data_IF_796426513477
#
_entry.id   IF_796426513477
#
_cell.length_a   1.000
_cell.length_b   1.000
_cell.length_c   1.000
_cell.angle_alpha   90.00
_cell.angle_beta   90.00
_cell.angle_gamma   90.00
#
_symmetry.space_group_name_H-M   'P 1'
#
loop_
_entity.id
_entity.type
_entity.pdbx_description
1 polymer ?
#
# COMPACT_ATOMS: atom_id res chain seq x y z
N UNK A 1 -62.81 39.28 24.65
CA UNK A 1 -62.73 39.22 25.83
C UNK A 1 -61.20 39.07 26.54
N UNK A 2 -60.53 40.02 27.18
CA UNK A 2 -59.70 39.87 27.62
C UNK A 2 -59.33 39.80 29.15
N UNK A 3 -58.57 39.42 29.90
CA UNK A 3 -58.19 39.05 31.04
C UNK A 3 -58.02 37.57 31.54
N UNK A 4 -57.49 36.78 32.39
CA UNK A 4 -55.78 37.10 33.35
C UNK A 4 -55.92 35.74 34.26
N UNK A 5 -54.80 35.29 34.95
CA UNK A 5 -53.39 35.39 35.09
C UNK A 5 -53.02 34.47 35.37
N UNK A 6 -51.32 34.90 35.45
CA UNK A 6 -50.23 34.22 36.51
C UNK A 6 -50.06 33.01 37.15
N UNK A 7 -49.02 32.20 37.59
CA UNK A 7 -47.75 32.16 37.90
C UNK A 7 -46.56 31.60 38.04
N UNK A 8 -45.39 31.55 37.97
CA UNK A 8 -44.21 32.25 37.57
C UNK A 8 -43.35 31.78 37.99
N UNK A 9 -41.92 32.67 37.21
CA UNK A 9 -40.33 32.77 37.67
C UNK A 9 -39.47 31.57 38.70
N UNK A 10 -38.37 31.23 38.44
CA UNK A 10 -37.25 31.35 37.59
C UNK A 10 -36.31 30.42 37.80
N UNK A 11 -35.35 30.34 36.96
CA UNK A 11 -33.91 30.37 36.86
C UNK A 11 -33.57 30.00 35.46
N UNK A 12 -31.98 30.99 35.32
CA UNK A 12 -31.60 31.24 34.58
C UNK A 12 -30.26 30.30 34.78
N UNK A 13 -29.60 29.86 32.92
CA UNK A 13 -27.97 30.24 32.71
C UNK A 13 -28.09 29.41 30.82
N UNK A 14 -27.38 30.92 30.59
CA UNK A 14 -26.97 30.87 29.46
C UNK A 14 -26.18 30.18 28.59
N UNK A 15 -25.94 30.34 27.22
CA UNK A 15 -24.74 29.80 26.19
C UNK A 15 -25.05 28.45 25.85
N UNK A 16 -24.88 28.81 24.47
CA UNK A 16 -24.58 29.41 23.38
C UNK A 16 -25.15 28.99 22.10
N UNK A 17 -25.06 30.10 21.22
CA UNK A 17 -25.76 29.70 19.45
C UNK A 17 -25.13 29.05 18.86
N UNK A 18 -25.45 28.48 17.91
CA UNK A 18 -25.19 28.11 16.88
C UNK A 18 -26.52 27.64 15.27
N UNK A 19 -26.12 28.67 14.79
CA UNK A 19 -27.35 28.69 13.64
C UNK A 19 -26.46 28.25 12.32
N UNK A 20 -27.08 27.01 11.27
CA UNK A 20 -26.27 26.54 10.23
C UNK A 20 -26.41 27.03 9.24
N UNK A 21 -25.81 27.64 8.60
CA UNK A 21 -25.48 28.66 7.56
C UNK A 21 -25.80 27.91 6.30
N UNK A 22 -26.99 28.70 5.27
CA UNK A 22 -27.27 28.69 4.24
C UNK A 22 -26.54 28.44 3.19
N UNK A 23 -26.47 27.36 2.64
CA UNK A 23 -25.68 27.42 1.02
C UNK A 23 -26.86 27.76 0.26
N UNK A 24 -26.60 28.83 -0.98
CA UNK A 24 -27.04 29.27 -1.94
C UNK A 24 -26.58 28.17 -3.05
N UNK A 25 -27.11 27.35 -3.99
CA UNK A 25 -27.43 26.75 -5.18
C UNK A 25 -27.50 27.53 -6.32
N UNK A 26 -26.58 28.54 -6.79
CA UNK A 26 -26.58 29.29 -8.22
C UNK A 26 -25.19 29.43 -8.74
N UNK A 27 -24.97 28.42 -9.67
CA UNK A 27 -24.15 29.23 -11.07
C UNK A 27 -23.89 28.16 -11.56
N UNK A 28 -24.47 28.22 -13.14
CA UNK A 28 -23.91 26.99 -14.29
C UNK A 28 -22.66 27.85 -14.80
N UNK A 29 -21.46 26.83 -15.03
CA UNK A 29 -20.44 26.69 -15.85
C UNK A 29 -20.28 26.06 -16.42
N UNK A 30 -20.86 25.84 -17.84
CA UNK A 30 -20.68 24.99 -18.77
C UNK A 30 -19.11 25.61 -19.18
N UNK A 31 -18.40 24.38 -19.30
CA UNK A 31 -17.21 24.33 -19.73
C UNK A 31 -16.38 23.54 -20.59
N UNK A 32 -16.04 23.94 -21.81
CA UNK A 32 -15.57 22.69 -23.17
C UNK A 32 -14.41 21.89 -22.64
N UNK A 33 -14.54 20.48 -22.17
CA UNK A 33 -13.27 19.60 -21.68
C UNK A 33 -12.56 19.28 -22.86
N UNK A 34 -11.29 19.89 -23.73
CA UNK A 34 -10.84 19.14 -24.41
C UNK A 34 -9.51 18.38 -23.76
N UNK A 35 -9.39 17.16 -23.84
CA UNK A 35 -8.16 16.26 -22.69
C UNK A 35 -7.16 16.78 -23.32
N UNK A 36 -6.26 17.76 -23.06
CA UNK A 36 -4.87 17.90 -22.92
C UNK A 36 -4.26 17.78 -21.27
N UNK A 37 -2.82 15.85 -21.95
CA UNK A 37 -2.30 15.26 -20.79
C UNK A 37 -1.86 16.49 -19.69
N UNK A 38 -1.95 16.13 -18.46
CA UNK A 38 -1.07 15.64 -17.64
C UNK A 38 -1.41 14.92 -16.18
N UNK A 39 -1.12 13.78 -15.81
CA UNK A 39 -1.68 13.94 -14.74
C UNK A 39 -1.06 14.45 -13.43
N UNK A 40 -1.88 15.19 -12.70
CA UNK A 40 -1.32 16.38 -11.21
C UNK A 40 0.05 15.57 -10.37
N UNK A 41 0.97 15.39 -10.43
CA UNK A 41 1.67 14.49 -9.38
C UNK A 41 1.89 15.35 -8.37
N UNK A 42 1.58 16.95 -8.84
CA UNK A 42 1.70 17.60 -7.32
C UNK A 42 0.15 18.11 -7.01
N UNK A 43 -0.45 17.36 -6.69
CA UNK A 43 -2.45 17.68 -6.47
C UNK A 43 -1.47 17.75 -4.26
N UNK A 44 -1.74 19.48 -3.87
CA UNK A 44 -1.77 19.36 -2.85
C UNK A 44 -3.12 18.88 -2.41
N UNK A 45 -2.66 18.02 -1.01
CA UNK A 45 -3.75 17.07 -0.32
C UNK A 45 -4.79 18.17 -0.45
N UNK A 46 -5.67 18.15 -0.96
CA UNK A 46 -7.27 18.65 -0.92
C UNK A 46 -7.90 18.81 0.27
N UNK A 47 -8.88 20.23 0.82
CA UNK A 47 -9.35 19.50 2.22
C UNK A 47 -10.04 17.96 2.23
N UNK A 48 -10.68 17.56 1.46
CA UNK A 48 -10.94 15.88 1.90
C UNK A 48 -10.24 15.18 2.57
N UNK A 49 -8.60 15.44 2.12
CA UNK A 49 -7.95 14.90 2.49
C UNK A 49 -7.13 14.90 3.93
N UNK A 50 -7.52 16.39 4.29
CA UNK A 50 -7.10 16.76 5.64
C UNK A 50 -8.48 16.76 6.58
N UNK A 51 -9.64 16.21 6.12
CA UNK A 51 -10.77 16.54 7.12
C UNK A 51 -10.88 14.87 7.30
N UNK A 52 -9.89 13.54 7.03
CA UNK A 52 -10.30 12.36 6.92
C UNK A 52 -11.61 11.78 6.15
N UNK A 53 -12.35 12.42 5.56
CA UNK A 53 -13.27 11.61 4.92
C UNK A 53 -13.05 10.83 4.28
N UNK A 54 -13.54 9.76 5.45
CA UNK A 54 -13.78 7.97 4.81
C UNK A 54 -15.08 7.57 4.47
N UNK A 55 -14.92 7.91 3.24
CA UNK A 55 -16.44 7.50 1.78
C UNK A 55 -16.19 5.96 2.50
N UNK A 56 -17.33 5.07 2.76
CA UNK A 56 -17.42 3.96 2.91
C UNK A 56 -18.36 3.34 1.65
N UNK A 57 -18.46 2.09 1.61
CA UNK A 57 -19.29 1.36 0.73
C UNK A 57 -20.99 1.62 0.59
N UNK A 58 -21.68 2.47 1.62
CA UNK A 58 -23.18 2.51 1.58
C UNK A 58 -22.73 4.12 1.01
N UNK A 59 -22.49 4.90 1.19
CA UNK A 59 -21.85 6.52 1.15
C UNK A 59 -21.75 6.53 -0.47
N UNK A 60 -21.21 5.87 -1.25
CA UNK A 60 -20.93 5.56 -2.18
C UNK A 60 -21.91 4.94 -3.40
N UNK A 61 -22.71 3.96 -2.62
CA UNK A 61 -24.24 3.18 -3.15
C UNK A 61 -24.90 3.39 -4.25
N UNK A 62 -25.45 4.65 -3.99
CA UNK A 62 -26.38 5.50 -5.07
C UNK A 62 -25.37 5.69 -6.63
N UNK A 63 -24.39 6.40 -5.95
CA UNK A 63 -23.20 6.61 -7.45
C UNK A 63 -22.70 5.49 -7.93
N UNK A 64 -22.18 4.49 -7.72
CA UNK A 64 -22.27 3.16 -8.73
C UNK A 64 -23.15 2.60 -9.40
N UNK A 65 -24.36 3.50 -9.89
CA UNK A 65 -24.62 3.29 -11.38
C UNK A 65 -24.49 4.30 -12.33
N UNK A 66 -24.25 5.50 -11.67
CA UNK A 66 -23.60 6.34 -12.70
C UNK A 66 -22.38 5.60 -14.04
N UNK A 67 -23.09 6.33 -15.39
CA UNK A 67 -22.61 6.33 -16.32
C UNK A 67 -20.87 6.10 -16.38
N UNK A 68 -20.58 7.06 -15.59
CA UNK A 68 -18.78 6.89 -15.46
C UNK A 68 -18.89 7.93 -13.71
N UNK A 69 -17.70 6.38 -13.11
CA UNK A 69 -17.79 6.96 -11.48
C UNK A 69 -17.31 8.20 -11.44
N UNK A 70 -17.16 9.50 -10.30
CA UNK A 70 -16.67 10.03 -10.02
C UNK A 70 -15.37 9.23 -9.30
N UNK A 71 -14.13 9.80 -9.58
CA UNK A 71 -13.13 9.15 -9.19
C UNK A 71 -12.54 8.97 -8.28
N UNK A 72 -13.17 9.71 -6.63
CA UNK A 72 -13.62 9.39 -5.43
C UNK A 72 -14.35 7.93 -5.09
N UNK A 73 -15.37 8.07 -6.01
CA UNK A 73 -16.60 6.96 -5.75
C UNK A 73 -15.67 5.60 -6.22
N UNK A 74 -14.98 5.75 -7.66
CA UNK A 74 -14.05 4.86 -7.50
C UNK A 74 -12.80 4.17 -6.60
N UNK A 75 -12.46 4.87 -6.30
CA UNK A 75 -11.03 5.14 -5.29
C UNK A 75 -12.07 4.22 -4.18
N UNK A 76 -13.12 4.83 -3.79
CA UNK A 76 -13.64 4.30 -2.53
C UNK A 76 -14.19 2.59 -2.67
N UNK A 77 -14.66 2.37 -3.56
CA UNK A 77 -15.12 1.01 -4.37
C UNK A 77 -13.84 0.04 -4.57
N UNK A 78 -12.52 0.85 -5.02
CA UNK A 78 -10.97 -0.11 -5.02
C UNK A 78 -11.13 -0.65 -3.51
N UNK A 79 -10.94 0.97 -2.98
CA UNK A 79 -10.11 0.52 -1.24
C UNK A 79 -11.31 -0.47 -0.46
N UNK A 80 -12.44 -0.85 -0.93
CA UNK A 80 -13.92 -1.60 0.12
C UNK A 80 -13.64 -2.80 -0.63
N UNK A 81 -14.30 -3.04 -1.70
CA UNK A 81 -13.90 -4.18 -2.43
C UNK A 81 -13.06 -5.42 -2.29
N UNK A 82 -11.46 -4.79 -2.47
CA UNK A 82 -10.18 -5.08 -2.24
C UNK A 82 -10.40 -6.62 -3.09
N UNK A 83 -10.96 -6.58 -4.24
CA UNK A 83 -10.80 -7.96 -5.25
C UNK A 83 -9.51 -7.90 -5.98
N UNK A 84 -8.68 -8.81 -5.80
CA UNK A 84 -7.65 -9.66 -6.84
C UNK A 84 -7.44 -9.03 -7.92
N UNK A 85 -8.86 -9.34 -8.65
CA UNK A 85 -9.13 -9.51 -10.08
C UNK A 85 -9.81 -8.22 -10.29
N UNK A 86 -9.88 -7.45 -11.29
CA UNK A 86 -10.68 -6.56 -12.13
C UNK A 86 -11.90 -7.26 -12.22
N UNK A 87 -12.13 -8.36 -12.60
CA UNK A 87 -13.22 -9.19 -13.50
C UNK A 87 -14.36 -9.35 -12.06
N UNK A 88 -13.80 -9.26 -10.82
CA UNK A 88 -14.78 -10.01 -9.42
C UNK A 88 -15.07 -8.63 -8.83
N UNK A 89 -14.59 -7.10 -9.57
CA UNK A 89 -14.95 -5.83 -8.66
C UNK A 89 -16.29 -5.23 -10.01
N UNK A 90 -17.34 -4.69 -9.23
CA UNK A 90 -18.37 -4.35 -9.60
C UNK A 90 -18.94 -3.13 -10.73
N UNK A 91 -18.26 -3.00 -10.71
CA UNK A 91 -17.30 -1.67 -12.14
C UNK A 91 -16.22 -2.10 -12.84
N UNK A 92 -16.39 -3.26 -13.44
CA UNK A 92 -14.70 -3.71 -14.24
C UNK A 92 -14.82 -3.22 -14.93
N UNK A 93 -15.75 -2.29 -15.99
CA UNK A 93 -16.37 -1.43 -17.21
C UNK A 93 -15.46 -0.20 -16.73
N UNK A 94 -15.55 0.15 -15.86
CA UNK A 94 -15.04 1.60 -15.40
C UNK A 94 -13.50 2.20 -15.76
N UNK A 95 -13.13 3.18 -16.25
CA UNK A 95 -11.94 3.74 -16.82
C UNK A 95 -11.01 3.71 -16.04
N UNK A 96 -11.73 4.65 -14.53
CA UNK A 96 -10.58 5.19 -13.48
C UNK A 96 -10.32 3.46 -12.92
N UNK A 97 -11.58 2.66 -12.62
CA UNK A 97 -11.25 1.32 -12.02
C UNK A 97 -10.33 0.69 -12.42
N UNK A 98 -9.87 0.31 -14.18
CA UNK A 98 -9.12 -0.41 -14.59
C UNK A 98 -7.81 0.49 -15.11
N UNK A 99 -7.66 1.81 -14.48
CA UNK A 99 -6.36 2.58 -14.16
C UNK A 99 -5.92 2.04 -12.73
N UNK A 100 -6.38 2.12 -11.97
CA UNK A 100 -6.41 1.81 -10.44
C UNK A 100 -5.70 0.40 -10.46
N UNK A 101 -6.40 -0.45 -11.18
CA UNK A 101 -5.86 -1.92 -10.84
C UNK A 101 -4.49 -1.97 -12.04
N UNK A 102 -4.54 -1.57 -13.26
CA UNK A 102 -3.26 -1.12 -13.83
C UNK A 102 -2.13 -0.83 -13.43
N UNK A 103 -1.77 0.35 -12.29
CA UNK A 103 -1.09 1.28 -11.32
C UNK A 103 -0.55 -0.10 -10.46
N UNK A 104 -1.29 -1.02 -9.53
CA UNK A 104 -1.65 -1.85 -8.46
C UNK A 104 -0.64 -3.18 -9.57
N UNK A 105 -0.84 -3.85 -10.34
CA UNK A 105 -0.19 -4.39 -10.99
C UNK A 105 1.19 -3.62 -11.36
N UNK A 106 1.34 -2.76 -11.82
CA UNK A 106 2.68 -2.05 -12.31
C UNK A 106 4.22 -2.10 -11.28
N UNK A 107 3.47 -1.97 -10.38
CA UNK A 107 3.70 -1.68 -8.95
C UNK A 107 4.47 -2.88 -8.06
N UNK A 108 3.05 -3.37 -8.15
CA UNK A 108 3.50 -4.95 -7.40
C UNK A 108 4.74 -6.11 -8.44
N UNK A 109 4.09 -5.53 -9.89
CA UNK A 109 5.51 -6.58 -10.90
C UNK A 109 6.66 -5.80 -10.57
N UNK A 110 6.94 -4.62 -10.51
CA UNK A 110 8.58 -3.95 -9.99
C UNK A 110 8.56 -4.34 -8.61
N UNK A 111 7.97 -4.43 -7.57
CA UNK A 111 8.54 -5.06 -6.30
C UNK A 111 8.83 -6.53 -6.52
N UNK A 112 7.99 -7.59 -6.90
CA UNK A 112 8.39 -8.67 -7.55
C UNK A 112 9.26 -8.86 -8.24
N UNK A 113 9.82 -7.73 -8.89
CA UNK A 113 10.92 -8.20 -9.45
C UNK A 113 12.31 -7.57 -9.18
N UNK A 114 12.09 -7.12 -8.58
CA UNK A 114 13.56 -6.26 -7.35
C UNK A 114 13.42 -7.16 -6.03
N UNK A 115 12.60 -8.05 -5.91
CA UNK A 115 12.68 -8.73 -4.31
C UNK A 115 13.51 -10.47 -5.46
N UNK A 116 13.16 -10.19 -6.73
CA UNK A 116 13.69 -12.14 -7.50
C UNK A 116 15.39 -11.21 -7.72
N UNK A 117 15.57 -10.13 -7.92
CA UNK A 117 17.26 -9.75 -8.22
C UNK A 117 17.65 -10.15 -6.89
N UNK A 118 17.48 -9.33 -5.76
CA UNK A 118 17.71 -9.51 -4.38
C UNK A 118 18.08 -10.96 -4.37
N UNK A 119 16.86 -11.97 -4.51
CA UNK A 119 16.83 -13.36 -4.12
C UNK A 119 18.08 -13.81 -5.00
N UNK A 120 18.37 -12.92 -6.54
CA UNK A 120 19.44 -14.16 -7.16
C UNK A 120 20.47 -13.82 -6.68
N UNK A 121 20.83 -12.40 -5.97
CA UNK A 121 21.80 -12.15 -5.49
C UNK A 121 22.34 -12.83 -4.48
N UNK A 122 21.55 -12.56 -3.62
CA UNK A 122 21.62 -13.38 -2.34
C UNK A 122 22.03 -14.86 -2.42
N UNK A 123 21.55 -15.67 -3.55
CA UNK A 123 21.65 -16.95 -3.98
C UNK A 123 23.17 -16.79 -4.43
N UNK A 124 23.64 -16.03 -4.90
CA UNK A 124 25.62 -15.93 -5.82
C UNK A 124 26.03 -15.82 -5.00
N UNK A 125 26.03 -15.07 -4.00
CA UNK A 125 26.80 -14.83 -2.28
C UNK A 125 27.12 -16.03 -1.63
N UNK A 126 25.78 -16.57 -1.87
CA UNK A 126 25.62 -18.50 -1.27
C UNK A 126 26.56 -19.46 -1.91
N UNK A 127 26.24 -19.37 -3.08
CA UNK A 127 27.43 -20.50 -4.09
C UNK A 127 29.09 -20.15 -4.07
N UNK A 128 29.22 -18.46 -3.92
CA UNK A 128 30.41 -17.61 -4.53
C UNK A 128 31.16 -18.13 -2.69
N UNK A 129 30.06 -17.84 -1.46
CA UNK A 129 31.07 -18.38 -0.24
C UNK A 129 31.40 -19.48 0.04
N UNK A 130 30.39 -20.56 -0.17
CA UNK A 130 30.44 -21.92 0.01
C UNK A 130 31.69 -22.66 -1.20
N UNK A 131 32.15 -22.14 -1.98
CA UNK A 131 33.07 -22.26 -3.48
C UNK A 131 34.81 -22.16 -2.67
N UNK A 132 34.72 -20.40 -2.03
CA UNK A 132 35.43 -20.49 -1.19
C UNK A 132 35.87 -20.62 -0.20
N UNK A 133 35.06 -21.17 0.74
CA UNK A 133 35.45 -22.28 1.85
C UNK A 133 35.95 -23.70 1.48
N UNK A 134 35.26 -24.07 0.38
CA UNK A 134 35.83 -25.42 0.27
C UNK A 134 36.88 -25.57 -0.80
N UNK A 135 37.57 -24.59 -1.61
CA UNK A 135 38.88 -24.24 -1.81
C UNK A 135 39.99 -24.11 -0.78
N UNK A 136 39.48 -23.40 0.69
CA UNK A 136 40.33 -23.17 1.49
C UNK A 136 40.62 -24.42 2.17
N UNK A 137 39.51 -25.63 2.48
CA UNK A 137 39.52 -26.47 2.82
C UNK A 137 40.35 -27.75 2.10
N UNK A 138 40.90 -27.61 0.60
CA UNK A 138 41.42 -28.40 -0.19
C UNK A 138 42.65 -27.90 -0.24
N UNK A 139 43.17 -26.60 0.26
CA UNK A 139 44.27 -26.08 0.23
C UNK A 139 45.17 -26.33 1.48
N UNK A 140 44.45 -26.19 2.80
CA UNK A 140 44.75 -27.10 3.93
C UNK A 140 44.79 -28.41 4.13
N UNK A 141 43.68 -29.22 3.28
CA UNK A 141 44.47 -30.85 3.25
C UNK A 141 45.61 -31.30 2.44
N UNK A 142 46.02 -30.51 1.51
CA UNK A 142 47.54 -30.55 0.60
C UNK A 142 48.87 -30.48 1.18
N UNK A 143 48.64 -29.47 1.77
CA UNK A 143 49.92 -29.31 3.21
C UNK A 143 49.96 -29.83 4.23
N UNK A 144 51.15 -31.25 3.84
CA UNK A 144 50.92 -32.55 5.00
C UNK A 144 51.93 -31.96 6.36
N UNK A 145 51.89 -30.83 6.51
CA UNK A 145 52.90 -29.67 7.66
C UNK A 145 51.68 -29.88 8.77
N UNK A 146 50.81 -31.07 9.14
CA UNK A 146 50.38 -30.98 10.27
C UNK A 146 50.27 -30.51 11.61
N UNK A 147 49.89 -28.65 11.68
CA UNK A 147 49.92 -27.83 12.71
C UNK A 147 48.43 -28.09 13.26
N UNK A 148 48.34 -28.16 14.20
CA UNK A 148 47.08 -27.95 15.32
C UNK A 148 45.93 -26.77 14.68
N UNK A 149 46.12 -25.90 14.65
CA UNK A 149 45.64 -24.76 13.94
C UNK A 149 45.00 -24.89 12.24
N UNK A 150 45.24 -25.95 11.52
CA UNK A 150 45.19 -26.33 10.11
C UNK A 150 44.05 -27.27 10.52
N UNK A 151 44.06 -27.56 11.59
CA UNK A 151 42.59 -28.96 11.61
C UNK A 151 41.48 -27.98 12.05
N UNK A 152 42.32 -27.53 13.16
CA UNK A 152 41.09 -26.06 13.76
C UNK A 152 40.13 -25.56 12.76
N UNK A 153 41.13 -24.84 11.61
CA UNK A 153 40.91 -24.11 10.77
C UNK A 153 39.64 -24.76 9.42
N UNK A 154 40.53 -26.27 9.61
CA UNK A 154 39.58 -26.95 8.26
C UNK A 154 37.88 -27.54 9.28
N UNK A 155 37.87 -27.53 10.36
CA UNK A 155 36.47 -28.25 11.31
C UNK A 155 35.89 -27.04 11.00
N UNK A 156 36.14 -25.49 11.56
CA UNK A 156 35.50 -23.73 11.18
C UNK A 156 34.80 -24.03 9.83
N UNK A 157 35.76 -24.19 8.57
CA UNK A 157 35.02 -24.32 7.33
C UNK A 157 34.16 -25.60 7.06
N UNK A 158 34.58 -26.41 7.97
CA UNK A 158 33.13 -27.34 7.56
C UNK A 158 31.96 -27.14 8.22
N UNK A 159 32.09 -26.82 9.42
CA UNK A 159 30.68 -25.53 10.39
C UNK A 159 30.24 -24.74 9.50
N UNK A 160 30.92 -23.84 8.95
CA UNK A 160 30.68 -22.75 8.21
C UNK A 160 29.85 -23.13 6.63
N UNK A 161 30.32 -24.01 6.16
CA UNK A 161 29.95 -24.94 4.76
C UNK A 161 28.51 -25.20 5.33
N UNK A 162 28.52 -25.64 6.36
CA UNK A 162 27.12 -26.59 7.07
C UNK A 162 25.70 -25.49 7.51
N UNK A 163 26.35 -24.41 8.27
CA UNK A 163 25.31 -23.34 8.26
C UNK A 163 24.71 -22.49 7.17
N UNK A 164 25.79 -22.38 6.14
CA UNK A 164 25.49 -21.57 4.76
C UNK A 164 24.74 -22.99 4.41
N UNK A 165 24.84 -24.04 3.80
CA UNK A 165 23.63 -25.45 3.09
C UNK A 165 21.98 -25.07 3.83
N UNK A 166 22.67 -24.87 5.19
CA UNK A 166 20.90 -25.10 6.29
C UNK A 166 20.36 -23.87 5.54
N UNK A 167 21.50 -22.71 5.59
CA UNK A 167 20.17 -21.39 5.33
C UNK A 167 19.74 -21.36 3.89
N UNK A 168 20.64 -22.20 2.98
CA UNK A 168 20.51 -21.97 1.61
C UNK A 168 19.17 -23.01 1.25
N UNK A 169 18.91 -24.15 1.83
CA UNK A 169 17.76 -25.15 2.37
C UNK A 169 16.14 -24.49 2.84
N UNK A 170 16.50 -23.65 3.68
CA UNK A 170 15.66 -22.84 4.44
C UNK A 170 14.95 -21.38 3.69
N UNK A 171 15.90 -21.36 2.82
CA UNK A 171 14.93 -20.10 1.29
C UNK A 171 14.92 -20.84 0.26
N UNK A 172 15.12 -22.15 -0.29
CA UNK A 172 14.43 -22.54 -1.69
C UNK A 172 12.99 -22.86 -1.15
N UNK A 173 12.09 -22.03 -1.41
CA UNK A 173 10.76 -21.98 -1.58
C UNK A 173 9.85 -21.43 -2.85
#
# INVERSE_FOLDING_TARGET
MNMMAKAAIDDANTSDNYSPAKWKTEDSVETSIRPSTTFPRTLPSYPWAKECILLDEQTVKEHIKDERLNPLVALTIFFTQQKTNIRDCIRNDDMTIQSLYSITKTLSERKMSSLKSLLKESNSLYLESKKYMSQALELLSKDENVVENKKRAATLLQEGIKVVDEYAKRHKS
#
